data_IF_034185665453
#
_entry.id   IF_034185665453
#
_cell.length_a   1.000
_cell.length_b   1.000
_cell.length_c   1.000
_cell.angle_alpha   90.00
_cell.angle_beta   90.00
_cell.angle_gamma   90.00
#
_symmetry.space_group_name_H-M   'P 1'
#
loop_
_entity.id
_entity.type
_entity.pdbx_description
1 polymer ?
#
# COMPACT_ATOMS: atom_id res chain seq x y z
N UNK A 1 -37.47 10.33 -2.76
CA UNK A 1 -35.64 10.00 -1.85
C UNK A 1 -36.25 9.59 -0.54
N UNK A 2 -36.28 8.54 -0.54
CA UNK A 2 -36.45 8.47 1.50
C UNK A 2 -35.62 8.74 2.06
N UNK A 3 -36.12 9.40 3.56
CA UNK A 3 -35.89 9.64 4.60
C UNK A 3 -34.25 8.41 4.87
N UNK A 4 -33.11 9.07 5.09
CA UNK A 4 -32.11 8.69 5.39
C UNK A 4 -31.13 7.36 4.94
N UNK A 5 -31.01 7.52 3.89
CA UNK A 5 -29.39 6.69 3.28
C UNK A 5 -28.47 7.71 3.59
N UNK A 6 -28.27 7.05 5.10
CA UNK A 6 -27.41 7.28 5.89
C UNK A 6 -26.20 6.36 5.31
N UNK A 7 -24.95 7.64 4.79
CA UNK A 7 -24.06 6.83 4.25
C UNK A 7 -23.03 6.25 6.02
N UNK A 8 -22.82 4.58 5.60
CA UNK A 8 -22.00 4.44 6.28
C UNK A 8 -20.72 3.99 5.56
N UNK A 9 -19.82 4.45 6.31
CA UNK A 9 -18.42 3.99 6.61
C UNK A 9 -17.95 2.88 7.00
N UNK A 10 -17.46 2.03 6.08
CA UNK A 10 -16.78 0.68 6.17
C UNK A 10 -15.04 1.18 6.53
N UNK A 11 -15.12 0.02 7.30
CA UNK A 11 -13.38 -0.30 8.01
C UNK A 11 -13.64 -1.53 8.25
N UNK A 12 -12.35 -2.05 8.52
CA UNK A 12 -11.83 -3.60 8.88
C UNK A 12 -12.66 -3.32 10.47
N UNK A 13 -13.01 -4.13 10.90
CA UNK A 13 -13.54 -4.50 12.32
C UNK A 13 -12.27 -5.29 13.14
N UNK A 14 -11.49 -5.88 12.66
CA UNK A 14 -10.53 -6.60 13.13
C UNK A 14 -9.07 -5.71 13.22
N UNK A 15 -8.90 -5.30 14.82
CA UNK A 15 -7.65 -4.51 15.03
C UNK A 15 -6.29 -5.08 14.43
N UNK A 16 -6.08 -6.13 14.53
CA UNK A 16 -4.92 -7.20 13.81
C UNK A 16 -4.42 -6.73 12.46
N UNK A 17 -5.70 -5.64 11.82
CA UNK A 17 -5.57 -5.84 10.62
C UNK A 17 -4.59 -4.65 9.96
N UNK A 18 -4.71 -3.85 11.55
CA UNK A 18 -3.92 -2.38 11.47
C UNK A 18 -2.58 -2.49 11.67
N UNK A 19 -2.10 -3.58 12.15
CA UNK A 19 -0.60 -4.13 12.89
C UNK A 19 0.51 -3.43 12.51
N UNK A 20 0.70 -3.20 11.11
CA UNK A 20 1.56 -2.70 10.08
C UNK A 20 1.80 -4.18 9.02
N UNK A 21 2.18 -3.98 7.92
CA UNK A 21 2.52 -4.81 6.65
C UNK A 21 4.04 -4.61 6.24
N UNK A 22 4.75 -3.97 6.58
CA UNK A 22 5.98 -3.96 5.94
C UNK A 22 7.19 -5.19 6.52
N UNK A 23 7.47 -5.76 5.64
CA UNK A 23 8.44 -6.82 5.33
C UNK A 23 9.80 -6.69 5.48
N UNK A 24 10.12 -6.71 7.08
CA UNK A 24 11.59 -6.07 6.72
C UNK A 24 12.79 -7.26 6.45
N UNK A 25 12.59 -8.62 6.34
CA UNK A 25 12.97 -9.63 5.85
C UNK A 25 13.21 -9.63 3.97
N UNK A 26 12.19 -9.74 3.99
CA UNK A 26 12.54 -9.41 2.04
C UNK A 26 12.96 -8.25 1.97
N UNK A 27 13.10 -7.07 2.24
CA UNK A 27 13.67 -6.19 1.95
C UNK A 27 15.16 -6.59 1.80
N UNK A 28 15.62 -7.26 3.02
CA UNK A 28 17.44 -7.27 3.44
C UNK A 28 17.22 -8.58 2.61
N UNK A 29 16.84 -9.06 2.34
CA UNK A 29 17.25 -10.40 0.82
C UNK A 29 17.18 -9.82 -0.45
N UNK A 30 16.12 -8.63 -0.78
CA UNK A 30 16.14 -7.91 -2.22
C UNK A 30 17.00 -7.07 -2.40
N UNK A 31 17.72 -6.32 -1.62
CA UNK A 31 19.12 -5.47 -1.18
C UNK A 31 20.19 -6.06 -1.85
N UNK A 32 20.33 -7.44 -1.54
CA UNK A 32 21.45 -8.50 -2.05
C UNK A 32 21.12 -9.01 -3.41
N UNK A 33 19.87 -8.85 -4.12
CA UNK A 33 19.59 -9.11 -5.39
C UNK A 33 20.02 -7.64 -6.37
N UNK A 34 20.02 -6.58 -5.70
CA UNK A 34 20.38 -5.37 -6.30
C UNK A 34 21.38 -4.47 -6.16
N UNK A 35 22.35 -5.11 -5.41
CA UNK A 35 23.59 -4.75 -4.64
C UNK A 35 24.35 -4.43 -6.27
N UNK A 36 24.54 -3.37 -6.00
CA UNK A 36 26.02 -2.63 -7.24
C UNK A 36 24.96 -2.53 -8.32
N UNK A 37 23.98 -2.67 -8.82
CA UNK A 37 23.07 -2.21 -9.84
C UNK A 37 22.65 -1.05 -9.63
N UNK A 38 22.12 -0.08 -10.51
CA UNK A 38 21.71 1.12 -10.95
C UNK A 38 19.99 1.27 -9.73
N UNK A 39 19.23 0.32 -9.64
CA UNK A 39 18.38 -0.30 -8.67
C UNK A 39 18.69 0.52 -7.52
N UNK A 40 19.77 -0.17 -6.86
CA UNK A 40 20.24 0.22 -5.47
C UNK A 40 19.48 1.35 -4.72
N UNK A 41 19.64 2.79 -5.34
CA UNK A 41 19.20 3.77 -4.64
C UNK A 41 17.73 3.94 -4.52
N UNK A 42 16.93 3.56 -5.82
CA UNK A 42 15.51 3.56 -6.27
C UNK A 42 14.40 2.16 -5.24
N UNK A 43 15.45 1.02 -4.75
CA UNK A 43 15.05 0.37 -3.85
C UNK A 43 15.19 0.76 -2.70
N UNK A 44 15.83 1.49 -2.04
CA UNK A 44 15.98 2.33 -0.91
C UNK A 44 15.03 3.74 -0.48
N UNK A 45 14.93 4.04 -1.94
CA UNK A 45 13.57 4.57 -1.77
C UNK A 45 12.27 4.24 -1.66
N UNK A 46 12.05 3.04 -2.06
CA UNK A 46 11.23 2.07 -2.13
C UNK A 46 10.76 1.71 -0.98
N UNK A 47 11.73 1.35 -0.12
CA UNK A 47 11.49 0.36 1.20
C UNK A 47 11.33 1.54 2.01
N UNK A 48 11.59 2.79 2.01
CA UNK A 48 11.83 3.62 3.11
C UNK A 48 10.17 4.28 2.99
N UNK A 49 9.46 4.55 1.53
CA UNK A 49 7.97 5.06 1.44
C UNK A 49 7.44 3.97 2.17
N UNK A 50 7.73 2.84 1.66
CA UNK A 50 6.81 1.57 1.82
C UNK A 50 6.65 1.39 3.88
N UNK A 51 7.96 1.90 4.35
CA UNK A 51 8.00 1.71 5.31
C UNK A 51 7.04 3.14 6.53
N UNK A 52 7.37 4.02 6.26
CA UNK A 52 7.22 5.22 6.06
C UNK A 52 5.28 4.92 6.10
N UNK A 53 4.72 4.51 4.82
CA UNK A 53 3.20 4.01 5.04
C UNK A 53 3.00 3.10 6.15
N UNK A 54 3.80 2.09 6.15
CA UNK A 54 3.34 1.14 7.29
C UNK A 54 3.31 1.85 8.42
N UNK A 55 4.58 2.21 8.97
CA UNK A 55 4.63 3.06 10.42
C UNK A 55 3.23 3.68 10.70
N UNK A 56 2.71 4.62 9.73
CA UNK A 56 1.54 5.54 9.63
C UNK A 56 0.27 5.10 9.95
N UNK A 57 0.22 3.72 9.01
CA UNK A 57 -0.89 2.86 8.66
C UNK A 57 -1.05 2.18 10.30
N UNK A 58 -0.31 1.98 10.80
CA UNK A 58 -0.22 1.30 12.51
C UNK A 58 -0.28 2.27 13.58
N UNK A 59 -0.51 3.39 13.39
CA UNK A 59 -1.15 4.17 14.27
C UNK A 59 -2.46 3.76 15.33
N UNK A 60 -3.45 3.81 14.71
CA UNK A 60 -4.81 3.37 15.30
C UNK A 60 -4.11 1.65 16.01
N UNK A 61 -3.54 0.67 15.59
CA UNK A 61 -2.52 -0.31 16.56
C UNK A 61 -2.38 0.45 17.60
N UNK A 62 -1.28 0.70 17.25
CA UNK A 62 -0.26 1.13 18.64
C UNK A 62 -1.08 2.28 19.71
N UNK A 63 -2.03 2.86 19.46
CA UNK A 63 -2.78 3.65 20.21
C UNK A 63 -3.75 2.68 21.07
N UNK A 64 -4.26 1.72 20.17
CA UNK A 64 -5.12 0.97 21.31
C UNK A 64 -4.05 0.32 22.49
N UNK A 65 -3.22 -0.18 21.89
CA UNK A 65 -2.11 -0.99 22.82
C UNK A 65 -1.71 -0.32 23.83
N UNK A 66 -1.24 1.14 23.43
CA UNK A 66 -0.95 2.49 24.88
C UNK A 66 -1.92 2.44 25.35
N UNK A 67 -3.24 2.94 24.78
CA UNK A 67 -4.30 2.90 25.88
C UNK A 67 -4.42 1.55 26.93
N UNK A 68 -4.67 0.66 26.05
CA UNK A 68 -4.72 -0.63 27.46
C UNK A 68 -3.72 -0.76 28.43
N UNK A 69 -2.62 -0.45 27.55
CA UNK A 69 -1.42 -0.37 28.60
C UNK A 69 -1.12 0.50 29.82
N UNK A 70 -1.87 1.71 29.33
CA UNK A 70 -1.73 2.80 30.19
C UNK A 70 -2.67 2.51 31.32
N UNK A 71 -4.24 1.79 30.98
CA UNK A 71 -5.16 1.92 31.93
C UNK A 71 -4.74 0.80 32.81
N UNK A 72 -4.36 -0.31 32.23
CA UNK A 72 -3.87 -1.77 32.89
C UNK A 72 -2.85 -1.26 34.32
N UNK A 73 -1.48 -0.49 34.10
CA UNK A 73 -0.76 -0.03 34.14
C UNK A 73 -1.08 1.03 35.65
N UNK A 74 -1.94 1.51 35.71
CA UNK A 74 -2.69 2.86 36.86
C UNK A 74 -3.24 1.53 37.67
N UNK A 75 -4.20 0.83 36.73
CA UNK A 75 -5.07 -0.21 37.99
C UNK A 75 -3.97 -1.20 38.58
N UNK A 76 -3.34 -1.63 37.95
CA UNK A 76 -2.13 -2.58 38.73
C UNK A 76 -1.20 -2.10 39.54
N UNK A 77 -1.12 -0.77 39.92
CA UNK A 77 -0.39 0.18 40.78
C UNK A 77 -1.39 0.24 41.79
N UNK A 78 -2.60 -0.68 42.43
CA UNK A 78 -3.55 -0.43 43.57
C UNK A 78 -3.25 -1.84 44.16
N UNK A 79 -3.11 -1.80 45.26
CA UNK A 79 -3.12 -3.40 46.20
C UNK A 79 -4.64 -4.02 45.50
N UNK A 80 -4.96 -3.76 44.17
CA UNK A 80 -6.23 -4.63 43.86
C UNK A 80 -5.81 -5.97 42.58
N UNK A 81 -6.91 -6.88 42.59
CA UNK A 81 -6.77 -7.59 42.13
C UNK A 81 -5.88 -7.32 40.80
N UNK A 82 -4.91 -7.73 40.00
CA UNK A 82 -4.26 -7.68 38.63
C UNK A 82 -5.63 -7.51 37.15
N UNK A 83 -5.72 -6.52 37.12
CA UNK A 83 -7.12 -6.25 35.17
C UNK A 83 -5.93 -6.66 34.44
N UNK A 84 -6.80 -7.34 33.29
CA UNK A 84 -6.51 -7.43 32.02
C UNK A 84 -7.81 -6.87 31.48
N UNK A 85 -7.35 -6.06 30.53
CA UNK A 85 -8.33 -5.62 29.72
C UNK A 85 -7.84 -6.16 27.90
N UNK A 86 -8.88 -6.52 27.69
CA UNK A 86 -8.82 -7.37 25.83
C UNK A 86 -8.90 -6.36 24.61
N UNK A 87 -7.79 -6.08 24.09
CA UNK A 87 -7.96 -5.17 22.84
C UNK A 87 -9.11 -4.95 22.04
N UNK A 88 -9.69 -5.90 21.88
CA UNK A 88 -10.25 -5.82 21.05
C UNK A 88 -12.21 -5.11 21.31
N UNK A 89 -11.88 -5.37 22.89
CA UNK A 89 -13.17 -4.66 24.01
C UNK A 89 -12.87 -3.10 23.52
N UNK A 90 -11.52 -2.54 23.97
CA UNK A 90 -11.34 -1.18 23.39
C UNK A 90 -11.37 -0.69 22.10
N UNK A 91 -10.96 -1.68 21.52
CA UNK A 91 -11.13 -1.20 20.04
C UNK A 91 -12.67 -0.51 19.90
N UNK A 92 -13.47 -1.89 19.96
CA UNK A 92 -15.04 -2.06 19.68
C UNK A 92 -15.63 -0.77 20.26
N UNK A 93 -15.07 0.10 21.32
CA UNK A 93 -15.44 1.45 22.09
C UNK A 93 -15.11 2.30 21.22
N UNK A 94 -14.03 2.36 20.95
CA UNK A 94 -13.20 3.22 19.58
C UNK A 94 -14.25 3.51 18.25
N UNK A 95 -15.05 2.32 17.83
CA UNK A 95 -15.52 1.90 16.88
C UNK A 95 -16.57 2.75 16.78
N UNK A 96 -17.23 3.19 17.72
CA UNK A 96 -18.30 3.65 17.75
C UNK A 96 -18.61 5.20 17.66
N UNK A 97 -17.27 5.57 17.56
CA UNK A 97 -16.90 6.84 17.59
C UNK A 97 -16.76 7.18 16.22
N UNK A 98 -17.76 8.38 15.57
CA UNK A 98 -17.94 8.75 13.88
C UNK A 98 -16.16 9.32 13.37
N UNK A 99 -16.13 9.81 14.33
CA UNK A 99 -14.41 10.70 13.89
C UNK A 99 -13.18 9.75 13.87
N UNK A 100 -13.25 8.55 14.54
CA UNK A 100 -12.90 7.45 15.11
C UNK A 100 -12.33 6.91 13.07
N UNK A 101 -13.60 6.39 13.22
CA UNK A 101 -13.80 5.70 11.52
C UNK A 101 -13.78 6.23 10.31
N UNK A 102 -13.86 7.84 10.44
CA UNK A 102 -13.94 8.71 9.06
C UNK A 102 -11.90 8.89 9.62
N UNK A 103 -11.43 8.83 10.39
CA UNK A 103 -10.07 8.78 10.41
C UNK A 103 -9.17 7.66 9.95
N UNK A 104 -10.26 6.41 10.16
CA UNK A 104 -9.19 5.16 9.92
C UNK A 104 -9.67 4.50 8.48
N UNK A 105 -10.49 4.95 8.06
CA UNK A 105 -11.28 4.94 6.40
C UNK A 105 -10.30 5.90 5.58
N UNK A 106 -9.72 7.08 5.66
CA UNK A 106 -9.17 8.32 5.08
C UNK A 106 -7.72 7.63 5.20
N UNK A 107 -7.36 7.16 6.45
CA UNK A 107 -5.80 6.26 6.37
C UNK A 107 -5.66 5.26 5.29
N UNK A 108 -6.55 4.58 5.48
CA UNK A 108 -6.03 3.20 4.90
C UNK A 108 -6.71 3.61 3.42
N UNK A 109 -7.25 4.46 2.50
CA UNK A 109 -7.39 5.36 1.09
C UNK A 109 -6.45 6.38 1.03
N UNK A 110 -5.43 6.75 1.88
CA UNK A 110 -4.16 7.43 1.41
C UNK A 110 -3.06 6.22 1.87
N UNK A 111 -3.22 5.40 2.39
CA UNK A 111 -1.99 4.11 2.27
C UNK A 111 -2.29 3.42 1.13
N UNK A 112 -3.12 3.10 0.48
CA UNK A 112 -3.26 1.95 -0.81
C UNK A 112 -2.59 2.87 -1.71
N UNK A 113 -3.41 4.62 -2.27
CA UNK A 113 -2.45 5.04 -3.10
C UNK A 113 -1.00 5.35 -3.16
N UNK A 114 -0.67 5.59 -1.50
CA UNK A 114 0.56 6.15 -1.24
C UNK A 114 1.55 4.85 -1.98
N UNK A 115 0.63 3.66 -1.81
CA UNK A 115 1.48 2.22 -1.66
C UNK A 115 1.93 1.97 -3.23
N UNK A 116 0.57 2.24 -4.46
CA UNK A 116 0.83 1.85 -5.31
C UNK A 116 1.62 3.54 -6.11
N UNK A 117 1.61 4.71 -5.59
CA UNK A 117 2.29 5.54 -5.79
C UNK A 117 3.83 5.34 -5.75
N UNK A 118 4.10 4.95 -4.99
CA UNK A 118 5.36 4.58 -4.09
C UNK A 118 6.23 3.09 -5.40
N UNK A 119 5.38 2.69 -5.98
CA UNK A 119 5.95 1.48 -7.10
C UNK A 119 5.67 2.13 -8.73
N UNK A 120 4.86 2.89 -8.62
CA UNK A 120 4.89 3.55 -9.90
C UNK A 120 6.46 4.69 -10.40
N UNK A 121 6.70 4.82 -8.93
CA UNK A 121 7.42 5.70 -9.25
C UNK A 121 8.79 4.90 -9.44
N UNK A 122 9.13 3.73 -8.57
CA UNK A 122 10.05 3.48 -8.86
C UNK A 122 10.45 2.26 -9.81
N UNK A 123 9.29 2.05 -10.78
CA UNK A 123 9.13 1.40 -12.45
C UNK A 123 9.72 2.64 -12.90
N UNK A 124 9.09 4.43 -12.96
CA UNK A 124 9.48 5.28 -14.03
C UNK A 124 11.04 5.55 -13.72
N UNK A 125 11.59 5.31 -12.19
CA UNK A 125 12.85 5.72 -12.03
C UNK A 125 13.83 4.78 -12.64
N UNK A 126 13.34 3.61 -12.52
CA UNK A 126 14.68 1.91 -13.12
C UNK A 126 14.62 2.46 -14.12
N UNK A 127 13.29 2.54 -15.20
CA UNK A 127 13.63 2.88 -16.66
C UNK A 127 14.37 4.07 -16.87
N UNK A 128 14.22 4.66 -16.34
CA UNK A 128 15.11 6.37 -16.17
C UNK A 128 16.51 6.16 -16.37
N UNK A 129 17.17 6.02 -15.09
CA UNK A 129 18.40 5.44 -15.10
C UNK A 129 18.97 4.24 -16.22
N UNK A 130 17.97 3.26 -16.80
CA UNK A 130 18.33 2.00 -17.63
C UNK A 130 18.55 3.35 -19.21
N UNK A 131 17.50 4.36 -19.17
CA UNK A 131 17.49 4.43 -20.76
C UNK A 131 18.54 5.89 -20.86
N UNK A 132 18.84 5.93 -19.92
CA UNK A 132 19.41 8.24 -19.47
C UNK A 132 18.45 8.94 -19.97
N UNK A 133 17.19 8.75 -19.85
CA UNK A 133 15.97 9.93 -19.60
C UNK A 133 15.51 10.63 -18.98
N UNK A 134 15.67 12.10 -19.10
CA UNK A 134 15.19 13.02 -18.07
C UNK A 134 13.84 12.83 -17.48
N UNK A 135 13.40 12.94 -18.29
CA UNK A 135 11.51 12.61 -18.13
C UNK A 135 10.67 11.14 -19.11
N UNK A 136 10.24 10.80 -18.00
CA UNK A 136 9.42 9.43 -18.75
C UNK A 136 7.73 10.06 -17.89
N UNK A 137 6.57 9.86 -18.92
CA UNK A 137 5.82 9.68 -18.92
C UNK A 137 4.96 7.95 -18.54
N UNK A 138 3.72 7.97 -17.52
CA UNK A 138 3.07 6.95 -17.26
C UNK A 138 2.47 6.19 -18.49
N UNK A 139 2.17 7.10 -19.41
CA UNK A 139 1.78 6.59 -20.78
C UNK A 139 2.65 5.97 -21.49
N UNK A 140 4.15 6.58 -21.14
CA UNK A 140 4.81 5.89 -22.34
C UNK A 140 5.94 4.61 -21.57
N UNK A 141 5.59 4.27 -20.17
CA UNK A 141 5.91 3.34 -19.65
C UNK A 141 6.23 2.08 -20.14
N UNK A 142 4.99 1.74 -20.26
CA UNK A 142 4.76 0.37 -20.96
C UNK A 142 5.45 -0.27 -22.06
N UNK A 143 5.81 0.92 -22.83
CA UNK A 143 6.86 0.59 -24.25
C UNK A 143 7.49 0.87 -23.52
N UNK A 144 8.78 1.46 -22.89
CA UNK A 144 10.17 1.23 -22.40
C UNK A 144 10.16 0.22 -21.65
N UNK A 145 9.46 -0.57 -20.76
CA UNK A 145 9.75 -1.78 -20.08
C UNK A 145 9.57 -2.86 -21.16
N UNK A 146 8.58 -2.88 -22.02
CA UNK A 146 8.80 -3.89 -23.19
C UNK A 146 9.91 -4.09 -24.18
N UNK A 147 11.00 -2.46 -24.12
CA UNK A 147 12.24 -2.32 -24.71
C UNK A 147 13.13 -3.15 -24.57
N UNK A 148 13.06 -2.99 -23.18
CA UNK A 148 14.41 -3.20 -21.96
C UNK A 148 14.29 -4.35 -21.83
N UNK A 149 12.69 -4.94 -21.48
CA UNK A 149 13.08 -6.00 -20.59
C UNK A 149 12.01 -6.99 -20.61
N UNK A 150 11.52 -6.95 -22.16
CA UNK A 150 10.36 -7.51 -23.37
C UNK A 150 9.01 -7.56 -22.54
N UNK A 151 8.42 -8.48 -23.32
CA UNK A 151 6.70 -8.02 -23.28
C UNK A 151 6.52 -8.72 -21.92
N UNK A 152 7.23 -9.85 -21.52
CA UNK A 152 6.42 -10.24 -20.29
C UNK A 152 6.63 -9.93 -18.97
N UNK A 153 7.85 -9.03 -18.58
CA UNK A 153 7.80 -8.05 -17.72
C UNK A 153 6.92 -7.15 -17.63
N UNK A 154 7.03 -6.60 -18.82
CA UNK A 154 6.27 -5.01 -19.39
C UNK A 154 4.44 -5.72 -18.91
N UNK A 155 4.33 -7.04 -19.19
CA UNK A 155 2.76 -7.45 -18.70
C UNK A 155 2.84 -7.59 -17.26
N UNK A 156 3.59 -8.86 -16.50
CA UNK A 156 3.64 -8.24 -15.13
C UNK A 156 3.63 -7.45 -13.90
N UNK A 157 4.22 -6.54 -14.56
CA UNK A 157 4.51 -5.34 -13.77
C UNK A 157 3.42 -3.86 -13.91
N UNK A 158 2.49 -3.88 -15.44
CA UNK A 158 1.94 -2.74 -15.97
C UNK A 158 0.82 -3.29 -16.42
N UNK A 159 0.91 -4.20 -17.48
CA UNK A 159 -0.17 -4.77 -18.04
C UNK A 159 -1.34 -5.69 -16.85
N UNK A 160 -1.12 -6.16 -16.04
CA UNK A 160 -1.71 -7.43 -15.50
C UNK A 160 -3.17 -6.67 -14.85
N UNK A 161 -3.95 -7.67 -14.85
CA UNK A 161 -5.18 -7.23 -14.37
C UNK A 161 -5.12 -6.29 -13.11
N UNK A 162 -4.61 -7.04 -11.86
CA UNK A 162 -4.29 -6.93 -10.62
C UNK A 162 -3.74 -5.39 -10.62
N UNK A 163 -3.15 -5.31 -11.40
CA UNK A 163 -2.21 -3.87 -11.56
C UNK A 163 -2.64 -2.80 -12.20
N UNK A 164 -3.33 -3.19 -12.97
CA UNK A 164 -4.37 -2.14 -13.80
C UNK A 164 -5.73 -1.74 -12.94
N UNK A 165 -6.19 -3.20 -11.98
CA UNK A 165 -7.17 -2.30 -11.55
C UNK A 165 -6.51 -1.65 -9.98
N UNK A 166 -5.21 -1.92 -9.39
CA UNK A 166 -4.74 -1.08 -8.36
C UNK A 166 -4.64 0.41 -9.04
N UNK A 167 -4.21 0.84 -10.27
CA UNK A 167 -3.64 1.94 -10.79
C UNK A 167 -4.80 2.69 -11.46
N UNK A 168 -5.98 2.07 -11.27
CA UNK A 168 -7.51 2.52 -11.88
C UNK A 168 -8.57 2.93 -10.65
N UNK A 169 -7.86 2.68 -9.63
CA UNK A 169 -8.50 2.51 -8.14
C UNK A 169 -8.19 4.24 -7.51
N UNK A 170 -6.34 3.82 -7.64
CA UNK A 170 -5.47 5.37 -7.14
C UNK A 170 -5.72 6.37 -8.09
N UNK A 171 -6.30 5.90 -9.81
CA UNK A 171 -6.95 7.27 -10.26
C UNK A 171 -8.25 7.44 -9.60
N UNK A 172 -9.31 7.04 -9.56
CA UNK A 172 -10.51 7.19 -9.35
C UNK A 172 -10.05 7.61 -7.49
N UNK A 173 -9.14 7.56 -6.66
CA UNK A 173 -9.55 8.17 -5.69
C UNK A 173 -8.97 9.71 -5.87
N UNK A 174 -7.59 9.40 -6.55
CA UNK A 174 -7.21 10.95 -6.91
C UNK A 174 -7.98 12.24 -7.42
N UNK A 175 -8.72 11.75 -8.37
CA UNK A 175 -9.67 12.35 -9.90
C UNK A 175 -10.48 13.18 -9.45
N UNK A 176 -11.40 11.63 -8.86
CA UNK A 176 -12.96 11.28 -9.01
C UNK A 176 -13.66 10.97 -7.70
N UNK A 177 -13.00 11.68 -6.41
CA UNK A 177 -13.79 11.25 -5.48
C UNK A 177 -14.05 10.19 -5.07
N UNK A 178 -13.35 8.90 -5.74
CA UNK A 178 -13.39 8.01 -5.08
C UNK A 178 -14.74 7.42 -5.64
N UNK A 179 -15.10 7.70 -6.69
CA UNK A 179 -16.54 7.34 -7.25
C UNK A 179 -16.49 6.56 -8.28
N UNK A 180 -16.97 5.19 -8.03
CA UNK A 180 -16.72 4.21 -9.53
C UNK A 180 -16.85 5.08 -10.93
N UNK A 181 -15.36 4.89 -11.90
CA UNK A 181 -15.52 5.78 -12.83
C UNK A 181 -16.04 4.12 -14.19
N UNK A 182 -16.17 4.68 -15.57
CA UNK A 182 -16.64 3.95 -16.41
C UNK A 182 -15.11 2.73 -16.98
N UNK A 183 -13.62 3.28 -16.57
CA UNK A 183 -13.19 2.03 -16.61
C UNK A 183 -12.69 1.09 -15.33
N UNK A 184 -13.57 1.59 -14.32
CA UNK A 184 -13.05 0.73 -13.28
C UNK A 184 -14.71 -0.32 -13.18
N UNK A 185 -16.11 -0.44 -14.09
CA UNK A 185 -17.26 -1.00 -14.55
C UNK A 185 -16.98 -2.27 -14.57
N UNK A 186 -15.67 -2.57 -15.45
CA UNK A 186 -15.42 -3.94 -15.99
C UNK A 186 -14.84 -4.54 -14.80
N UNK A 187 -14.65 -3.81 -13.02
CA UNK A 187 -14.19 -4.43 -12.39
C UNK A 187 -14.99 -4.38 -11.17
N UNK A 188 -15.86 -4.10 -11.96
CA UNK A 188 -17.14 -3.90 -10.59
C UNK A 188 -17.06 -4.94 -9.37
N UNK A 189 -17.08 -6.09 -10.04
CA UNK A 189 -17.23 -7.21 -9.21
C UNK A 189 -16.39 -7.69 -8.25
N UNK A 190 -15.10 -7.33 -8.24
CA UNK A 190 -13.89 -7.35 -7.64
C UNK A 190 -13.72 -6.08 -6.54
N UNK A 191 -14.65 -4.91 -6.45
CA UNK A 191 -14.53 -3.91 -5.59
C UNK A 191 -15.27 -4.31 -4.45
N UNK A 192 -15.16 -3.64 -3.31
CA UNK A 192 -16.36 -3.11 -2.49
C UNK A 192 -16.81 -1.78 -2.22
N UNK A 193 -18.12 -1.78 -2.95
CA UNK A 193 -18.76 -0.69 -3.28
C UNK A 193 -19.79 -0.53 -1.81
N UNK A 194 -19.77 1.37 -1.37
CA UNK A 194 -21.02 1.79 -1.00
C UNK A 194 -21.37 2.91 -1.74
N UNK A 195 -22.81 3.04 -2.19
CA UNK A 195 -23.29 3.28 -2.91
C UNK A 195 -22.77 3.40 -4.51
N UNK A 196 -21.71 4.54 -4.74
CA UNK A 196 -21.26 4.77 -6.14
C UNK A 196 -19.38 5.25 -5.69
N UNK A 197 -19.18 4.83 -4.47
CA UNK A 197 -17.74 4.78 -3.61
C UNK A 197 -17.31 3.60 -3.53
N UNK A 198 -15.66 4.14 -3.90
CA UNK A 198 -14.66 2.78 -3.92
C UNK A 198 -14.46 2.65 -2.14
N UNK A 199 -14.95 1.36 -1.27
CA UNK A 199 -14.26 1.01 -0.17
C UNK A 199 -13.26 0.91 -0.35
N UNK A 200 -11.89 1.35 0.36
CA UNK A 200 -10.65 0.45 0.68
C UNK A 200 -10.20 0.36 1.45
N UNK A 201 -10.34 -1.28 2.22
CA UNK A 201 -9.90 -1.67 3.73
C UNK A 201 -9.22 -1.66 4.10
N UNK A 202 -7.71 -2.40 5.13
CA UNK A 202 -6.87 -2.45 5.57
C UNK A 202 -5.93 -3.48 4.84
N UNK A 203 -6.97 -4.80 5.38
CA UNK A 203 -6.87 -5.47 4.00
C UNK A 203 -6.17 -5.60 2.41
N UNK A 204 -6.83 -4.60 1.85
CA UNK A 204 -6.58 -4.61 0.59
C UNK A 204 -5.25 -3.52 -0.06
N UNK A 205 -5.32 -2.71 1.14
CA UNK A 205 -3.70 -2.13 1.46
C UNK A 205 -2.56 -3.34 1.81
N UNK A 206 -3.13 -4.00 2.34
CA UNK A 206 -1.64 -5.16 2.73
C UNK A 206 -1.63 -6.19 1.52
N UNK A 207 -2.88 -6.34 0.93
CA UNK A 207 -2.82 -7.53 -0.17
C UNK A 207 -2.37 -6.89 -1.80
N UNK A 208 -2.40 -5.24 -1.90
CA UNK A 208 -1.94 -4.68 -2.59
C UNK A 208 -0.11 -4.72 -2.60
N UNK A 209 0.42 -4.70 -1.28
CA UNK A 209 1.85 -4.37 -0.86
C UNK A 209 2.81 -5.83 -1.20
N UNK A 210 1.80 -6.77 -0.82
CA UNK A 210 2.06 -8.17 -0.57
C UNK A 210 2.58 -8.38 -3.15
N UNK A 211 1.57 -7.76 -3.66
CA UNK A 211 1.03 -8.30 -4.87
C UNK A 211 2.27 -7.21 -5.51
N UNK A 212 2.41 -6.12 -5.53
CA UNK A 212 3.71 -5.04 -5.57
C UNK A 212 5.30 -5.68 -5.31
N UNK A 213 5.28 -6.17 -4.07
CA UNK A 213 6.27 -6.50 -3.72
C UNK A 213 7.10 -7.84 -4.60
N UNK A 214 6.15 -8.88 -5.46
CA UNK A 214 6.43 -9.61 -5.82
C UNK A 214 6.80 -8.86 -7.37
N UNK A 215 5.51 -7.78 -7.80
CA UNK A 215 6.09 -7.34 -9.28
C UNK A 215 7.42 -6.74 -8.66
N UNK A 216 8.03 -5.76 -7.97
CA UNK A 216 9.14 -5.11 -7.89
C UNK A 216 10.38 -6.28 -7.81
N UNK A 217 10.02 -7.43 -7.13
CA UNK A 217 10.84 -8.31 -7.13
C UNK A 217 11.42 -9.29 -8.75
N UNK A 218 9.96 -9.64 -9.67
CA UNK A 218 10.24 -9.93 -10.80
C UNK A 218 10.87 -9.17 -11.81
N UNK A 219 10.14 -7.88 -11.61
CA UNK A 219 11.29 -6.68 -12.22
C UNK A 219 12.73 -6.77 -12.16
N UNK A 220 12.92 -6.13 -11.10
CA UNK A 220 14.59 -6.48 -10.42
C UNK A 220 15.22 -7.65 -11.19
N UNK A 221 14.61 -9.04 -10.65
CA UNK A 221 15.53 -9.82 -11.06
C UNK A 221 15.87 -9.80 -12.55
N UNK A 222 14.67 -9.51 -13.54
CA UNK A 222 15.03 -9.39 -15.06
C UNK A 222 16.40 -8.54 -15.14
N UNK A 223 16.12 -7.17 -14.57
CA UNK A 223 16.73 -6.05 -14.83
C UNK A 223 18.25 -6.09 -14.51
N UNK A 224 18.20 -6.88 -13.55
CA UNK A 224 19.64 -7.03 -13.24
C UNK A 224 20.65 -7.38 -13.97
N UNK A 225 19.70 -8.65 -14.55
CA UNK A 225 20.90 -9.39 -16.25
C UNK A 225 21.14 -8.44 -17.09
N UNK A 226 21.08 -7.13 -17.24
CA UNK A 226 20.98 -6.05 -18.51
C UNK A 226 22.62 -5.18 -18.10
N UNK A 227 22.97 -5.24 -19.02
CA UNK A 227 24.24 -3.92 -18.72
C UNK A 227 23.74 -2.63 -18.41
N UNK A 228 22.74 -2.47 -18.94
CA UNK A 228 21.42 -1.00 -18.62
C UNK A 228 21.48 -0.90 -17.58
N UNK A 229 21.46 -1.59 -16.75
CA UNK A 229 21.18 -1.54 -15.07
C UNK A 229 22.43 -1.69 -14.05
N UNK A 230 23.18 -2.14 -14.95
CA UNK A 230 25.15 -2.50 -13.92
C UNK A 230 25.75 -0.71 -13.97
N UNK A 231 26.18 -0.81 -12.86
CA UNK A 231 26.88 0.42 -12.27
C UNK A 231 28.16 0.00 -12.88
N UNK A 232 28.86 1.08 -13.67
CA UNK A 232 30.14 0.65 -14.50
C UNK A 232 30.93 0.50 -12.88
N UNK A 233 31.98 -0.40 -12.87
CA UNK A 233 33.11 -0.66 -11.64
C UNK A 233 33.76 0.28 -11.82
N UNK A 234 33.47 1.12 -10.27
CA UNK A 234 34.43 2.20 -10.25
C UNK A 234 35.62 1.79 -9.74
#
# INVERSE_FOLDING_TARGET
MSENDIRRIRFDDDLERYQGFFDHQWVKDFEKIIRGSKLDGMVFDLSLEWKAISCVRRWPWLMIHGIKDSIEGALNAQPLPKVHMNLQDIWSQYQQEHEFNMALWMSEISAYCAVYFAYEVFLINSVKAATGLKSLRTQQLPDEIKKLLGSSICTQCWKDEPIELARLIRHAVAHNGRKLTQDLTKYKHKLVLEGNEIVIMARDTTDLYNLLKQRVLSFANEAVKYPSFTCPRR
#
